data_IF_451157092165
#
_entry.id   IF_451157092165
#
_cell.length_a   1.000
_cell.length_b   1.000
_cell.length_c   1.000
_cell.angle_alpha   90.00
_cell.angle_beta   90.00
_cell.angle_gamma   90.00
#
_symmetry.space_group_name_H-M   'P 1'
#
loop_
_entity.id
_entity.type
_entity.pdbx_description
1 polymer ?
#
# COMPACT_ATOMS: atom_id res chain seq x y z
N UNK A 1 15.62 18.97 -19.84
CA UNK A 1 15.08 17.87 -19.75
C UNK A 1 16.08 16.31 -19.14
N UNK A 2 15.68 15.80 -18.49
CA UNK A 2 16.49 14.97 -18.06
C UNK A 2 16.45 13.67 -18.24
N UNK A 3 17.40 12.56 -18.33
CA UNK A 3 16.88 11.02 -18.57
C UNK A 3 17.40 10.20 -17.64
N UNK A 4 17.20 8.99 -17.39
CA UNK A 4 17.97 7.96 -16.38
C UNK A 4 17.34 6.89 -16.65
N UNK A 5 18.44 5.92 -16.82
CA UNK A 5 17.81 4.54 -17.33
C UNK A 5 18.82 3.79 -16.25
N UNK A 6 18.32 2.85 -15.35
CA UNK A 6 18.68 2.19 -14.08
C UNK A 6 18.64 0.57 -14.63
N UNK A 7 19.47 0.12 -15.05
CA UNK A 7 19.42 -1.53 -15.38
C UNK A 7 20.34 -2.44 -13.98
N UNK A 8 19.78 -3.73 -13.73
CA UNK A 8 20.15 -4.16 -12.29
C UNK A 8 19.30 -5.27 -12.37
N UNK A 9 19.57 -6.47 -11.40
CA UNK A 9 19.68 -7.49 -10.89
C UNK A 9 17.83 -7.70 -10.94
N UNK A 10 17.22 -6.76 -10.57
CA UNK A 10 15.71 -6.08 -9.97
C UNK A 10 15.13 -5.68 -11.41
N UNK A 11 15.71 -5.48 -12.59
CA UNK A 11 15.06 -5.17 -13.65
C UNK A 11 15.47 -3.97 -14.14
N UNK A 12 14.32 -3.30 -14.93
CA UNK A 12 14.95 -2.07 -15.95
C UNK A 12 14.03 -1.20 -15.34
N UNK A 13 14.34 0.12 -15.35
CA UNK A 13 13.36 1.33 -14.74
C UNK A 13 14.43 3.15 -15.38
N UNK A 14 13.34 3.33 -15.88
CA UNK A 14 13.63 4.33 -16.96
C UNK A 14 12.53 5.69 -16.53
N UNK A 15 13.18 6.66 -16.19
CA UNK A 15 12.77 8.05 -15.43
C UNK A 15 13.26 9.22 -16.32
N UNK A 16 12.42 9.85 -16.70
CA UNK A 16 12.10 10.70 -17.87
C UNK A 16 11.54 12.23 -16.99
N UNK A 17 12.27 13.73 -17.02
CA UNK A 17 11.29 14.67 -16.20
C UNK A 17 12.47 15.57 -16.10
N UNK A 18 12.14 17.03 -15.39
CA UNK A 18 12.79 17.95 -15.16
C UNK A 18 13.62 17.58 -13.86
N UNK A 19 14.49 18.30 -13.25
CA UNK A 19 15.25 18.17 -12.17
C UNK A 19 15.85 19.63 -12.03
N UNK A 20 15.87 20.29 -10.46
CA UNK A 20 16.02 21.41 -10.25
C UNK A 20 17.00 20.92 -8.98
N UNK A 21 17.75 21.83 -8.35
CA UNK A 21 18.88 22.21 -7.49
C UNK A 21 19.35 22.96 -6.36
N UNK A 22 18.61 24.30 -7.32
CA UNK A 22 19.18 25.11 -6.95
C UNK A 22 18.52 26.50 -5.18
N UNK A 23 17.60 25.71 -5.50
CA UNK A 23 16.76 26.03 -3.74
C UNK A 23 16.88 24.71 -3.16
N UNK A 24 17.28 24.06 -2.97
CA UNK A 24 16.88 22.83 -2.87
C UNK A 24 16.42 21.47 -3.80
N UNK A 25 16.07 20.34 -3.55
CA UNK A 25 16.18 18.94 -4.68
C UNK A 25 14.43 19.68 -5.11
N UNK A 26 14.15 19.45 -6.57
CA UNK A 26 13.04 19.02 -6.73
C UNK A 26 12.56 18.74 -8.04
N UNK A 27 11.55 17.70 -8.45
CA UNK A 27 11.59 16.98 -9.39
C UNK A 27 10.33 17.11 -9.79
N UNK A 28 9.51 16.58 -11.39
CA UNK A 28 8.71 16.61 -12.09
C UNK A 28 8.92 15.11 -12.57
N UNK A 29 8.72 13.71 -12.12
CA UNK A 29 9.63 12.85 -13.18
C UNK A 29 8.24 12.05 -13.59
N UNK A 30 8.34 10.49 -14.62
CA UNK A 30 7.60 10.06 -14.98
C UNK A 30 8.82 8.86 -14.82
N UNK A 31 8.43 7.97 -14.02
CA UNK A 31 9.13 6.80 -14.74
C UNK A 31 8.33 5.51 -14.84
N UNK A 32 9.56 4.76 -15.36
CA UNK A 32 8.62 3.07 -16.16
C UNK A 32 9.88 2.34 -15.83
N UNK A 33 8.94 1.18 -15.08
CA UNK A 33 9.76 -0.04 -15.11
C UNK A 33 9.24 -1.00 -15.83
N UNK A 34 9.94 -1.72 -16.82
CA UNK A 34 9.71 -3.42 -16.78
C UNK A 34 11.08 -4.70 -16.73
N UNK A 35 10.46 -5.84 -16.22
CA UNK A 35 10.75 -6.95 -15.84
C UNK A 35 11.27 -6.87 -14.52
N UNK A 36 10.28 -5.84 -13.58
CA UNK A 36 10.97 -5.70 -12.02
C UNK A 36 10.68 -6.91 -11.39
N UNK A 37 11.68 -6.90 -10.69
CA UNK A 37 11.67 -8.36 -9.71
C UNK A 37 12.72 -8.38 -9.04
N UNK A 38 11.71 -8.48 -6.95
CA UNK A 38 12.36 -7.93 -5.87
C UNK A 38 12.97 -9.62 -5.62
N UNK A 39 12.91 -10.51 -6.11
CA UNK A 39 13.95 -11.92 -5.55
C UNK A 39 15.19 -11.50 -5.00
N UNK A 40 15.94 -11.00 -5.84
CA UNK A 40 17.52 -11.00 -5.29
C UNK A 40 17.12 -10.05 -3.90
N UNK A 41 16.46 -9.64 -3.22
CA UNK A 41 16.60 -9.04 -2.25
C UNK A 41 15.37 -9.81 -1.55
N UNK A 42 14.38 -10.46 -1.36
CA UNK A 42 13.23 -10.79 -0.78
C UNK A 42 12.67 -11.97 -1.86
N UNK A 43 13.12 -13.10 -2.11
CA UNK A 43 12.94 -14.16 -2.38
C UNK A 43 11.32 -14.26 -1.96
N UNK A 44 10.33 -14.34 -2.00
CA UNK A 44 9.21 -14.88 -0.93
C UNK A 44 8.34 -13.82 -1.97
N UNK A 45 8.99 -12.26 -2.68
CA UNK A 45 8.46 -11.68 -3.31
C UNK A 45 8.55 -11.31 -4.63
N UNK A 46 9.26 -12.60 -5.21
CA UNK A 46 9.69 -13.24 -6.49
C UNK A 46 8.57 -12.67 -7.54
N UNK A 47 8.93 -11.82 -8.54
CA UNK A 47 7.82 -11.20 -9.20
C UNK A 47 8.19 -10.92 -10.80
N UNK A 48 7.41 -10.51 -11.31
CA UNK A 48 7.56 -9.51 -13.02
C UNK A 48 6.73 -9.37 -13.09
N UNK A 49 7.19 -7.69 -12.56
CA UNK A 49 6.15 -6.23 -12.60
C UNK A 49 6.81 -5.45 -13.92
N UNK A 50 5.49 -4.14 -14.39
CA UNK A 50 5.71 -3.27 -15.23
C UNK A 50 5.15 -2.19 -14.01
N UNK A 51 5.95 -1.03 -14.51
CA UNK A 51 5.47 -0.07 -13.39
C UNK A 51 5.04 1.11 -14.61
N UNK A 52 4.20 1.86 -14.65
CA UNK A 52 3.91 3.63 -14.85
C UNK A 52 3.71 4.31 -13.39
N UNK A 53 4.41 5.07 -13.13
CA UNK A 53 4.05 6.25 -12.24
C UNK A 53 4.32 7.34 -12.83
N UNK A 54 3.95 8.33 -12.57
CA UNK A 54 4.48 9.99 -12.15
C UNK A 54 4.56 10.39 -11.00
N UNK A 55 5.60 10.96 -10.61
CA UNK A 55 6.06 11.87 -9.08
C UNK A 55 6.56 13.15 -8.99
N UNK A 56 6.13 14.37 -8.75
CA UNK A 56 6.81 15.36 -8.29
C UNK A 56 6.84 15.77 -6.93
N UNK A 57 7.88 16.41 -6.57
CA UNK A 57 8.12 17.01 -5.44
C UNK A 57 9.65 18.00 -5.40
N UNK A 58 9.16 18.72 -4.13
CA UNK A 58 10.68 19.45 -3.31
C UNK A 58 10.72 18.81 -2.38
N UNK A 59 12.29 19.07 -2.16
CA UNK A 59 13.16 18.76 -0.96
C UNK A 59 13.94 19.76 -0.49
N UNK A 60 13.56 20.68 0.52
CA UNK A 60 14.38 21.50 1.29
C UNK A 60 14.73 21.39 2.51
N UNK A 61 15.22 22.45 2.97
CA UNK A 61 15.17 22.41 4.28
C UNK A 61 14.09 22.50 5.44
N UNK A 62 13.07 23.36 4.52
CA UNK A 62 11.76 23.42 5.97
C UNK A 62 10.81 22.71 5.03
N UNK A 63 11.10 22.53 3.84
CA UNK A 63 9.57 21.82 3.21
C UNK A 63 9.97 20.51 2.42
N UNK A 64 9.45 19.68 2.57
CA UNK A 64 9.07 18.05 2.14
C UNK A 64 7.74 18.30 1.23
N UNK A 65 7.50 18.00 0.21
CA UNK A 65 6.49 17.41 -0.47
C UNK A 65 6.32 16.52 -1.92
N UNK A 66 5.84 15.53 -1.81
CA UNK A 66 5.90 14.84 -2.71
C UNK A 66 4.69 14.04 -2.74
N UNK A 67 4.15 14.20 -4.49
CA UNK A 67 2.85 13.74 -4.52
C UNK A 67 3.53 12.29 -5.78
N UNK A 68 2.38 11.11 -5.96
CA UNK A 68 2.62 9.94 -6.65
C UNK A 68 1.25 9.81 -6.84
N UNK A 69 1.54 9.27 -8.19
CA UNK A 69 0.58 8.89 -9.11
C UNK A 69 0.92 7.24 -9.89
N UNK A 70 0.36 6.39 -9.24
CA UNK A 70 0.76 5.03 -9.74
C UNK A 70 -0.52 4.96 -10.34
N UNK A 71 -0.34 4.88 -12.15
CA UNK A 71 -1.20 4.80 -13.09
C UNK A 71 -1.46 3.24 -13.39
N UNK A 72 -0.49 2.99 -13.77
CA UNK A 72 -0.31 1.04 -13.45
C UNK A 72 0.68 0.64 -12.82
N UNK A 73 0.52 -0.78 -11.90
CA UNK A 73 1.54 -1.51 -11.61
C UNK A 73 0.87 -2.92 -11.89
N UNK A 74 1.86 -3.69 -12.98
CA UNK A 74 0.78 -4.41 -13.44
C UNK A 74 2.13 -6.15 -13.61
N UNK A 75 1.64 -7.32 -13.48
CA UNK A 75 2.08 -8.30 -14.07
C UNK A 75 1.70 -9.44 -12.90
N UNK A 76 3.03 -10.00 -12.37
CA UNK A 76 2.42 -11.17 -11.70
C UNK A 76 3.43 -11.01 -10.43
N UNK A 77 2.96 -11.22 -9.40
CA UNK A 77 3.58 -11.83 -8.02
C UNK A 77 3.62 -13.11 -7.69
N UNK A 78 4.50 -13.77 -7.67
CA UNK A 78 4.66 -15.38 -7.97
C UNK A 78 4.00 -16.09 -9.27
N UNK A 79 2.70 -16.19 -8.89
CA UNK A 79 2.36 -17.26 -10.14
C UNK A 79 0.96 -16.22 -10.02
N UNK A 80 0.27 -15.34 -9.19
CA UNK A 80 -0.62 -14.78 -9.49
C UNK A 80 -0.44 -13.21 -10.00
N UNK A 81 -1.37 -13.24 -11.06
CA UNK A 81 -1.56 -11.48 -11.98
C UNK A 81 -1.70 -10.53 -10.25
N UNK A 82 -0.69 -9.61 -10.50
CA UNK A 82 -1.32 -7.98 -10.32
C UNK A 82 -1.76 -7.02 -10.84
N UNK A 83 -2.76 -5.98 -10.38
CA UNK A 83 -2.66 -4.78 -10.44
C UNK A 83 -2.91 -4.24 -9.99
N UNK A 84 -2.28 -2.41 -9.78
CA UNK A 84 -2.52 -2.11 -8.40
C UNK A 84 -2.10 -0.64 -9.47
N UNK A 85 -3.33 0.66 -8.23
CA UNK A 85 -2.92 1.75 -8.73
C UNK A 85 -3.91 2.59 -7.80
N UNK A 86 -2.84 3.46 -7.79
CA UNK A 86 -3.02 4.28 -5.76
C UNK A 86 -2.08 5.75 -6.53
N UNK A 87 -2.82 6.70 -5.82
CA UNK A 87 -2.56 7.97 -5.34
C UNK A 87 -2.15 8.74 -3.89
N UNK A 88 -1.05 9.54 -4.27
CA UNK A 88 -1.01 10.10 -2.61
C UNK A 88 0.00 10.76 -2.82
N UNK A 89 0.69 11.98 -1.39
CA UNK A 89 1.26 12.57 -1.06
C UNK A 89 1.91 12.67 0.26
N UNK A 90 2.75 13.15 0.48
CA UNK A 90 3.77 13.02 1.42
C UNK A 90 4.32 14.32 1.88
N UNK A 91 3.82 15.50 2.91
CA UNK A 91 4.66 15.94 3.32
C UNK A 91 6.00 16.16 3.97
N UNK A 92 6.22 15.12 4.23
CA UNK A 92 7.60 15.06 5.11
C UNK A 92 6.88 14.53 6.79
N UNK A 93 5.21 14.99 6.97
CA UNK A 93 4.82 14.57 8.43
C UNK A 93 3.56 13.74 8.32
N UNK A 94 3.26 14.19 7.09
CA UNK A 94 1.18 13.57 6.73
C UNK A 94 1.57 12.92 5.67
N UNK A 95 1.15 11.27 5.74
CA UNK A 95 0.99 10.73 3.99
C UNK A 95 -0.28 10.66 4.25
N UNK A 96 -1.13 10.79 2.97
CA UNK A 96 -2.30 10.78 2.20
C UNK A 96 -2.13 9.70 1.12
N UNK A 97 -2.98 9.19 1.15
CA UNK A 97 -3.39 8.07 0.54
C UNK A 97 -4.84 8.49 -0.08
N UNK A 98 -5.05 9.06 -1.32
CA UNK A 98 -6.01 9.65 -2.10
C UNK A 98 -6.63 8.27 -2.60
N UNK A 99 -6.46 7.44 -3.09
CA UNK A 99 -7.16 6.06 -3.54
C UNK A 99 -6.37 5.35 -3.49
N UNK A 100 -6.12 3.35 -3.57
CA UNK A 100 -5.32 2.81 -3.52
C UNK A 100 -6.53 1.75 -4.18
N UNK A 101 -6.07 0.65 -5.35
CA UNK A 101 -6.89 -0.11 -5.49
C UNK A 101 -5.66 -1.51 -5.98
N UNK A 102 -5.58 -2.05 -5.19
CA UNK A 102 -4.61 -3.79 -5.46
C UNK A 102 -5.37 -4.59 -5.93
N UNK A 103 -5.10 -5.51 -6.58
CA UNK A 103 -5.77 -6.68 -6.97
C UNK A 103 -4.57 -7.29 -7.26
N UNK A 104 -4.66 -8.61 -6.04
CA UNK A 104 -3.42 -9.84 -6.85
C UNK A 104 -3.88 -11.00 -6.63
N UNK A 105 -4.22 -11.65 -7.43
CA UNK A 105 -4.69 -13.20 -8.06
C UNK A 105 -6.36 -12.46 -8.08
N UNK A 106 -6.84 -13.64 -7.28
CA UNK A 106 -8.67 -13.03 -6.84
C UNK A 106 -8.70 -11.78 -5.83
N UNK A 107 -7.95 -11.20 -5.10
CA UNK A 107 -7.94 -10.73 -3.91
C UNK A 107 -7.61 -9.27 -4.91
N UNK A 108 -8.89 -8.29 -3.75
CA UNK A 108 -8.86 -6.93 -4.01
C UNK A 108 -8.74 -6.12 -2.69
N UNK A 109 -8.20 -5.01 -2.52
CA UNK A 109 -7.83 -4.38 -1.57
C UNK A 109 -8.35 -2.42 -2.21
N UNK A 110 -9.35 -2.13 -1.75
CA UNK A 110 -9.56 -0.83 -1.48
C UNK A 110 -9.24 -0.02 -0.20
N UNK A 111 -8.29 1.21 -0.79
CA UNK A 111 -7.81 1.97 0.54
C UNK A 111 -8.13 3.52 0.16
N UNK A 112 -7.97 4.33 1.24
CA UNK A 112 -8.11 5.56 1.46
C UNK A 112 -7.90 6.17 2.79
N UNK A 113 -6.85 7.36 3.00
CA UNK A 113 -6.87 7.75 4.45
C UNK A 113 -5.54 8.52 4.43
N UNK A 114 -5.08 8.72 5.81
CA UNK A 114 -3.88 9.57 6.11
C UNK A 114 -3.26 9.17 7.16
N UNK A 115 -2.01 8.86 7.24
CA UNK A 115 -1.12 8.64 8.14
C UNK A 115 -0.12 9.84 8.65
N UNK A 116 0.09 10.22 9.87
CA UNK A 116 0.83 11.52 10.06
C UNK A 116 1.02 11.16 12.01
N UNK A 117 0.60 12.12 12.89
CA UNK A 117 0.73 12.15 14.00
C UNK A 117 -0.36 11.06 14.66
N UNK A 118 -1.29 10.71 13.29
CA UNK A 118 -2.49 9.75 13.49
C UNK A 118 -2.61 9.49 12.66
N UNK A 119 -3.17 7.77 12.35
CA UNK A 119 -3.90 7.17 11.21
C UNK A 119 -5.04 7.16 11.56
N UNK A 120 -5.29 7.41 10.02
CA UNK A 120 -6.99 7.28 9.66
C UNK A 120 -7.18 6.49 8.25
N UNK A 121 -7.59 5.33 8.41
CA UNK A 121 -7.59 4.41 7.02
C UNK A 121 -8.86 3.93 6.74
N UNK A 122 -9.59 4.14 5.80
CA UNK A 122 -10.94 3.90 5.25
C UNK A 122 -10.05 2.57 4.30
N UNK A 123 -10.96 1.24 4.79
CA UNK A 123 -10.80 -0.16 3.66
C UNK A 123 -11.89 -1.02 3.43
N UNK A 124 -11.39 -1.24 2.09
CA UNK A 124 -12.76 -2.63 2.09
C UNK A 124 -11.59 -3.69 1.08
N UNK A 125 -11.82 -4.71 1.54
CA UNK A 125 -10.70 -6.23 1.36
C UNK A 125 -12.39 -6.99 0.37
N UNK A 126 -12.10 -7.84 -0.35
CA UNK A 126 -12.70 -8.60 -0.72
C UNK A 126 -11.50 -9.81 -1.65
N UNK A 127 -11.31 -10.93 -0.39
CA UNK A 127 -9.84 -11.61 -0.36
C UNK A 127 -10.08 -13.08 -0.55
N UNK A 128 -10.91 -13.45 -1.45
CA UNK A 128 -11.28 -15.45 -1.53
C UNK A 128 -10.07 -16.23 -1.15
N UNK A 129 -8.71 -15.84 -1.73
CA UNK A 129 -7.99 -16.83 -1.69
C UNK A 129 -6.71 -15.79 -0.92
N UNK A 130 -6.47 -15.86 0.20
CA UNK A 130 -5.33 -14.71 1.21
C UNK A 130 -4.23 -15.56 0.66
N UNK A 131 -4.16 -17.16 0.41
CA UNK A 131 -2.71 -17.58 0.47
C UNK A 131 -2.64 -17.26 -1.04
N UNK A 132 -2.86 -16.48 -2.30
CA UNK A 132 -2.20 -15.63 -3.12
C UNK A 132 -1.74 -14.75 -2.94
N UNK A 133 -2.20 -13.86 -1.78
CA UNK A 133 -0.92 -13.16 -0.79
C UNK A 133 -0.21 -13.05 0.11
N UNK A 134 -0.21 -14.18 0.70
CA UNK A 134 0.84 -14.46 1.20
C UNK A 134 0.96 -15.93 1.62
N UNK A 135 1.50 -16.93 1.50
CA UNK A 135 1.36 -18.50 1.32
C UNK A 135 1.34 -18.65 2.33
N UNK A 136 1.67 -18.25 3.16
CA UNK A 136 1.27 -18.86 5.30
C UNK A 136 -0.03 -18.15 5.86
N UNK A 137 -0.85 -17.52 4.86
CA UNK A 137 -2.02 -17.10 5.27
C UNK A 137 -3.12 -17.76 4.20
N UNK A 138 -3.72 -18.62 4.96
CA UNK A 138 -4.63 -19.29 4.10
C UNK A 138 -6.26 -19.00 4.60
N UNK A 139 -7.05 -19.59 3.26
CA UNK A 139 -8.63 -19.04 3.24
C UNK A 139 -9.32 -18.12 2.77
N UNK A 140 -9.97 -17.09 3.11
CA UNK A 140 -11.05 -16.22 3.02
C UNK A 140 -11.44 -14.90 3.73
N UNK A 141 -11.24 -13.43 3.04
CA UNK A 141 -11.93 -12.60 4.27
C UNK A 141 -12.56 -11.44 3.26
N UNK A 142 -14.06 -11.19 3.98
CA UNK A 142 -14.87 -10.15 2.84
C UNK A 142 -15.06 -9.18 4.03
N UNK A 143 -14.50 -7.80 3.69
CA UNK A 143 -15.22 -6.55 4.71
C UNK A 143 -14.60 -5.64 4.23
N UNK A 144 -14.74 -4.24 5.30
CA UNK A 144 -14.68 -3.20 4.82
C UNK A 144 -14.54 -2.49 6.13
N UNK A 145 -14.32 -1.36 6.99
CA UNK A 145 -14.39 -0.88 7.65
C UNK A 145 -13.11 0.66 8.17
N UNK A 146 -12.94 0.94 8.93
CA UNK A 146 -11.99 2.17 9.14
C UNK A 146 -10.88 1.99 10.37
N UNK A 147 -9.54 2.07 10.10
CA UNK A 147 -8.35 1.55 11.21
C UNK A 147 -8.05 2.89 11.69
N UNK A 148 -7.99 3.57 12.89
CA UNK A 148 -7.72 4.11 13.35
C UNK A 148 -6.53 4.36 13.98
N UNK A 149 -5.66 5.31 14.98
CA UNK A 149 -4.39 5.46 16.03
C UNK A 149 -3.53 6.40 15.53
N UNK A 150 -2.09 5.23 16.34
CA UNK A 150 -0.97 6.13 15.94
C UNK A 150 -0.40 4.88 15.38
N UNK A 151 0.67 5.56 14.40
CA UNK A 151 1.36 4.81 13.19
C UNK A 151 2.47 4.02 13.35
N UNK A 152 3.08 3.42 15.13
CA UNK A 152 3.60 2.82 15.47
C UNK A 152 3.09 1.74 16.08
N UNK A 153 1.85 1.62 15.69
CA UNK A 153 0.77 0.46 16.22
C UNK A 153 0.68 0.47 18.06
N UNK A 154 1.08 1.48 18.49
CA UNK A 154 0.87 1.51 20.00
C UNK A 154 -0.71 1.84 20.47
N UNK A 155 -1.26 2.23 19.65
CA UNK A 155 -2.92 2.36 19.63
C UNK A 155 -3.72 2.01 18.33
N UNK A 156 -4.23 0.73 18.59
CA UNK A 156 -4.90 1.14 17.19
C UNK A 156 -6.59 0.69 17.76
N UNK A 157 -7.26 1.31 16.80
CA UNK A 157 -8.97 0.89 16.92
C UNK A 157 -9.43 0.75 15.14
N UNK A 158 -9.88 -0.39 15.10
CA UNK A 158 -10.49 -1.16 14.29
C UNK A 158 -11.97 -1.01 13.88
N UNK A 159 -12.54 0.29 13.67
CA UNK A 159 -14.05 0.01 13.19
C UNK A 159 -14.53 -0.71 12.55
N UNK A 160 -14.95 -2.05 12.22
CA UNK A 160 -15.26 -2.41 11.66
C UNK A 160 -17.09 -2.50 11.20
N UNK A 161 -17.33 -2.55 9.94
CA UNK A 161 -18.65 -2.30 9.37
C UNK A 161 -19.55 -3.74 9.42
N UNK A 162 -18.25 -4.46 8.91
CA UNK A 162 -18.18 -6.15 8.31
C UNK A 162 -17.36 -6.46 8.28
N UNK A 163 -16.87 -8.22 8.92
CA UNK A 163 -15.67 -8.64 8.08
C UNK A 163 -16.15 -10.19 8.52
N UNK A 164 -16.61 -10.91 7.61
CA UNK A 164 -16.62 -12.42 7.55
C UNK A 164 -15.43 -13.23 6.67
N UNK A 165 -15.38 -14.34 7.10
CA UNK A 165 -14.35 -15.25 6.73
C UNK A 165 -14.20 -16.50 7.38
N UNK A 166 -12.93 -16.96 7.06
CA UNK A 166 -12.50 -18.00 7.52
C UNK A 166 -11.24 -18.26 7.25
N UNK A 167 -10.22 -17.84 7.91
CA UNK A 167 -8.36 -18.07 8.15
C UNK A 167 -8.12 -18.62 9.14
N UNK A 168 -6.87 -19.39 8.63
CA UNK A 168 -6.35 -20.44 8.82
C UNK A 168 -6.35 -21.37 9.88
N UNK A 169 -8.45 -21.56 9.47
CA UNK A 169 -9.17 -22.83 9.87
C UNK A 169 -10.31 -21.96 10.79
N UNK A 170 -9.83 -20.78 11.65
CA UNK A 170 -10.73 -20.17 12.38
C UNK A 170 -11.94 -19.67 11.01
N UNK A 171 -13.18 -19.57 12.02
CA UNK A 171 -14.34 -18.49 11.17
C UNK A 171 -13.89 -16.79 11.82
N UNK A 172 -13.68 -16.41 11.19
CA UNK A 172 -13.69 -14.73 11.22
C UNK A 172 -15.29 -14.16 11.46
N UNK A 173 -15.61 -13.28 11.70
CA UNK A 173 -17.00 -12.71 11.84
C UNK A 173 -16.68 -11.24 12.84
N UNK A 174 -16.95 -10.46 12.70
CA UNK A 174 -16.62 -9.07 13.18
C UNK A 174 -17.31 -8.01 12.87
N UNK A 175 -18.16 -7.02 13.75
CA UNK A 175 -18.46 -6.13 13.56
C UNK A 175 -18.24 -5.13 15.11
N UNK A 176 -18.14 -3.82 14.99
CA UNK A 176 -18.25 -2.64 15.55
C UNK A 176 -16.58 -2.93 16.16
N UNK A 177 -16.59 -2.39 16.87
CA UNK A 177 -14.86 -1.42 17.33
C UNK A 177 -14.09 -2.43 17.73
N UNK A 178 -13.31 -2.71 17.65
CA UNK A 178 -12.00 -3.20 18.00
C UNK A 178 -10.11 -2.74 18.81
N UNK A 179 -10.54 -2.53 20.50
CA UNK A 179 -9.36 -1.31 20.76
C UNK A 179 -8.29 -2.35 21.07
N UNK A 180 -7.14 -1.92 20.57
CA UNK A 180 -5.85 -2.56 21.03
C UNK A 180 -4.90 -1.31 21.41
N UNK A 181 -4.45 -1.91 22.41
CA UNK A 181 -2.93 -0.73 23.32
C UNK A 181 -3.23 -1.13 24.50
N UNK A 182 -2.76 0.05 25.42
CA UNK A 182 -2.61 -0.06 26.89
C UNK A 182 -4.00 -0.26 28.02
N UNK A 183 -4.81 -0.94 27.25
CA UNK A 183 -5.95 -1.39 27.99
C UNK A 183 -6.41 -2.28 27.19
N UNK A 184 -6.74 -3.35 28.28
CA UNK A 184 -7.50 -4.76 28.10
C UNK A 184 -8.58 -4.92 26.89
N UNK A 185 -8.36 -5.83 26.23
CA UNK A 185 -9.77 -6.19 25.25
C UNK A 185 -10.61 -6.09 25.62
N UNK A 186 -11.57 -4.87 25.57
CA UNK A 186 -12.93 -4.69 26.32
C UNK A 186 -13.49 -5.39 24.60
N UNK A 187 -13.96 -6.64 24.60
CA UNK A 187 -14.92 -7.11 23.67
C UNK A 187 -16.25 -6.77 23.83
N UNK A 188 -16.27 -4.91 23.57
CA UNK A 188 -18.16 -4.93 23.39
C UNK A 188 -19.11 -5.19 22.25
N UNK A 189 -19.96 -6.22 22.52
CA UNK A 189 -21.05 -6.68 21.94
C UNK A 189 -20.62 -7.55 21.34
N UNK A 190 -20.74 -9.15 21.68
CA UNK A 190 -21.23 -9.89 21.32
C UNK A 190 -22.99 -9.99 22.04
N UNK A 191 -23.65 -9.81 21.37
CA UNK A 191 -25.43 -9.81 21.62
C UNK A 191 -26.32 -10.16 20.50
#
# INVERSE_FOLDING_TARGET
MSHLQLEGAAGNLVADGKISWQTGFAWDATLRGKQLNPAPFAKEWAANLEVALTSKGALTEDTTNIAVDITQLQGKLREYPVDVKGQGDWNGKLLVIKALDALVGDNRLLAKGNAGDKLAVEWQLDAPALAQLYPKIKGAAKGNGTLQGLPDGSELQLDVVDLSGKVEGYDLNAKGKLDWGKARLAAQDVG
#
